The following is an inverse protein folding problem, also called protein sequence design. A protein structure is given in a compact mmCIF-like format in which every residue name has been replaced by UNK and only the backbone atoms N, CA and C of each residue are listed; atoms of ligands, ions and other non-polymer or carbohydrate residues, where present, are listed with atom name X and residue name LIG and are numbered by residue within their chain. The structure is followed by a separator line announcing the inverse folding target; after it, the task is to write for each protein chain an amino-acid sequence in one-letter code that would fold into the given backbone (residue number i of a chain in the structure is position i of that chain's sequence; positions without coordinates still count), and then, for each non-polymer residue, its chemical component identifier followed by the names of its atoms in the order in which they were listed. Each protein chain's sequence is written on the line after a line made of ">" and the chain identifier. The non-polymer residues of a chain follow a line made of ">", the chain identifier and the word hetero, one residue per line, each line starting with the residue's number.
data_IF_547483962838
#
_entry.id   IF_547483962838
#
_cell.length_a   1.000
_cell.length_b   1.000
_cell.length_c   1.000
_cell.angle_alpha   90.00
_cell.angle_beta   90.00
_cell.angle_gamma   90.00
#
_symmetry.space_group_name_H-M   'P 1'
#
loop_
_entity.id
_entity.type
_entity.pdbx_description
1 polymer ?
#
# COMPACT_ATOMS: atom_id res chain seq x y z
N UNK A 1 -41.86 -2.19 -9.78
CA UNK A 1 -40.69 -3.16 -9.58
C UNK A 1 -39.57 -2.23 -9.34
N UNK A 2 -38.61 -2.84 -8.32
CA UNK A 2 -37.11 -2.02 -8.37
C UNK A 2 -36.20 -3.02 -9.56
N UNK A 3 -36.06 -2.83 -10.16
CA UNK A 3 -34.62 -3.56 -11.01
C UNK A 3 -33.78 -3.79 -10.15
N UNK A 4 -32.91 -4.87 -10.04
CA UNK A 4 -31.77 -5.43 -9.42
C UNK A 4 -30.61 -4.37 -9.36
N UNK A 5 -30.10 -3.18 -10.51
CA UNK A 5 -29.81 -2.60 -10.31
C UNK A 5 -30.07 -1.03 -9.75
N UNK A 6 -31.22 -0.86 -9.66
CA UNK A 6 -31.57 0.28 -8.74
C UNK A 6 -31.41 -0.42 -7.24
N UNK A 7 -31.68 -1.62 -6.96
CA UNK A 7 -31.49 -2.15 -5.76
C UNK A 7 -29.69 -2.37 -5.53
N UNK A 8 -29.12 -2.87 -6.34
CA UNK A 8 -27.49 -2.87 -5.74
C UNK A 8 -27.20 -1.10 -5.65
N UNK A 9 -27.50 -0.05 -6.15
CA UNK A 9 -27.56 1.29 -6.66
C UNK A 9 -27.39 1.86 -4.75
N UNK A 10 -29.07 1.42 -4.37
CA UNK A 10 -29.18 1.56 -2.61
C UNK A 10 -28.32 0.72 -2.02
N UNK A 11 -28.34 -0.17 -2.05
CA UNK A 11 -27.25 -1.03 -1.28
C UNK A 11 -25.78 -0.46 -1.26
N UNK A 12 -25.03 -0.17 -2.15
CA UNK A 12 -23.85 0.63 -2.04
C UNK A 12 -24.15 2.08 -1.47
N UNK A 13 -24.99 2.75 -1.82
CA UNK A 13 -25.05 4.26 -1.09
C UNK A 13 -25.16 3.39 0.46
N UNK A 14 -26.29 2.40 0.56
CA UNK A 14 -26.16 2.28 2.19
C UNK A 14 -25.14 2.22 3.04
N UNK A 15 -24.18 1.15 2.26
CA UNK A 15 -22.75 0.48 2.71
C UNK A 15 -22.43 1.93 2.66
N UNK A 16 -22.01 2.55 1.91
CA UNK A 16 -21.07 3.39 2.44
C UNK A 16 -21.68 4.96 3.07
N UNK A 17 -22.72 4.76 3.54
CA UNK A 17 -23.56 5.52 4.63
C UNK A 17 -23.05 5.24 5.90
N UNK A 18 -22.88 3.97 6.29
CA UNK A 18 -22.72 3.01 7.12
C UNK A 18 -21.16 3.82 7.58
N UNK A 19 -19.95 3.20 6.67
CA UNK A 19 -18.67 2.99 6.41
C UNK A 19 -18.36 4.74 6.62
N UNK A 20 -18.45 5.36 5.69
CA UNK A 20 -17.66 6.57 5.41
C UNK A 20 -18.07 7.59 7.07
N UNK A 21 -18.95 7.73 7.85
CA UNK A 21 -18.70 8.52 8.69
C UNK A 21 -17.49 8.02 10.06
N UNK A 22 -16.74 7.40 9.64
CA UNK A 22 -16.24 7.09 10.95
C UNK A 22 -14.58 6.71 10.09
N UNK A 23 -14.25 6.88 9.13
CA UNK A 23 -12.80 6.17 8.93
C UNK A 23 -11.82 7.46 9.17
N UNK A 24 -11.27 7.37 9.76
CA UNK A 24 -9.76 7.84 9.20
C UNK A 24 -9.20 7.98 8.12
N UNK A 25 -8.75 9.21 7.75
CA UNK A 25 -7.70 8.88 6.60
C UNK A 25 -6.56 7.79 6.45
N UNK A 26 -6.12 7.37 7.46
CA UNK A 26 -4.84 5.93 7.13
C UNK A 26 -6.21 4.97 6.43
N UNK A 27 -7.28 4.47 7.64
CA UNK A 27 -7.80 3.36 7.08
C UNK A 27 -8.61 3.54 6.08
N UNK A 28 -9.04 4.74 5.54
CA UNK A 28 -9.13 5.11 4.27
C UNK A 28 -8.48 4.75 2.83
N UNK A 29 -6.88 4.80 3.18
CA UNK A 29 -6.24 4.83 2.65
C UNK A 29 -5.44 3.77 2.37
N UNK A 30 -5.60 2.20 3.62
CA UNK A 30 -5.06 1.62 3.74
C UNK A 30 -6.28 0.68 2.20
N UNK A 31 -7.84 0.97 2.48
CA UNK A 31 -9.24 0.48 2.00
C UNK A 31 -8.61 0.57 0.41
N UNK A 32 -8.35 1.82 -0.12
CA UNK A 32 -7.69 2.85 -1.39
C UNK A 32 -7.02 1.72 -2.06
N UNK A 33 -5.31 1.33 -0.80
CA UNK A 33 -4.34 0.79 -1.61
C UNK A 33 -4.69 -0.47 -1.37
N UNK A 34 -5.29 -1.27 -1.09
CA UNK A 34 -5.39 -2.57 -1.28
C UNK A 34 -6.42 -2.80 -2.37
N UNK A 35 -7.25 -1.80 -3.13
CA UNK A 35 -8.67 -2.20 -3.54
C UNK A 35 -7.84 -1.64 -5.60
N UNK A 36 -6.29 -0.61 -4.82
CA UNK A 36 -5.52 -0.35 -5.90
C UNK A 36 -4.28 -1.62 -6.53
N UNK A 37 -4.24 -2.18 -5.31
CA UNK A 37 -3.30 -3.44 -5.18
C UNK A 37 -1.79 -2.79 -5.23
N UNK A 38 -1.97 -1.43 -4.50
CA UNK A 38 -0.33 -0.44 -4.26
C UNK A 38 0.23 -0.95 -2.57
N UNK A 39 1.23 -0.34 -2.36
CA UNK A 39 1.61 -0.66 -1.34
C UNK A 39 1.83 0.83 -0.49
N UNK A 40 1.06 1.43 -0.71
CA UNK A 40 0.53 3.21 0.25
C UNK A 40 0.21 2.50 1.69
N UNK A 41 -0.44 1.88 1.61
CA UNK A 41 -1.51 1.69 2.71
C UNK A 41 -0.43 1.07 3.31
N UNK A 42 0.56 -0.17 3.42
CA UNK A 42 1.55 -0.47 3.89
C UNK A 42 2.79 0.27 4.80
N UNK A 43 3.05 1.57 4.10
CA UNK A 43 4.07 2.31 4.63
C UNK A 43 2.94 3.69 5.73
N UNK A 44 2.10 3.91 5.06
CA UNK A 44 1.09 5.10 5.89
C UNK A 44 0.64 5.03 6.30
N UNK A 45 -0.28 3.39 5.96
CA UNK A 45 -1.36 3.35 7.15
C UNK A 45 -1.18 2.85 8.58
N UNK A 46 0.25 2.90 8.95
CA UNK A 46 0.03 2.19 10.26
C UNK A 46 0.25 4.39 11.28
N UNK A 47 -0.65 4.22 12.21
CA UNK A 47 -0.39 5.42 13.18
C UNK A 47 1.51 5.09 13.60
N UNK A 48 1.93 4.42 14.13
CA UNK A 48 2.48 4.46 14.79
C UNK A 48 4.08 4.62 13.78
N UNK A 49 3.67 4.56 12.81
CA UNK A 49 4.69 4.57 11.92
C UNK A 49 5.21 6.04 11.65
N UNK A 50 6.05 6.69 12.34
CA UNK A 50 6.51 7.98 12.17
C UNK A 50 6.87 8.98 11.09
N UNK A 51 7.01 10.03 10.74
CA UNK A 51 7.55 10.43 9.21
C UNK A 51 7.91 11.83 9.76
N UNK A 52 9.15 12.42 9.45
CA UNK A 52 9.81 13.44 9.18
C UNK A 52 10.08 14.19 7.78
N UNK A 53 10.25 15.24 7.64
CA UNK A 53 10.51 16.35 6.67
C UNK A 53 11.89 16.61 6.01
N UNK A 54 12.72 16.38 5.58
CA UNK A 54 13.86 16.31 4.93
C UNK A 54 13.99 17.06 3.75
N UNK A 55 14.70 17.89 3.10
CA UNK A 55 15.47 17.68 2.23
C UNK A 55 16.58 16.63 1.39
N UNK A 56 16.76 15.91 0.41
CA UNK A 56 17.47 15.04 -0.06
C UNK A 56 17.62 15.44 -1.35
N UNK A 57 18.95 14.73 -1.85
CA UNK A 57 19.53 14.87 -3.10
C UNK A 57 18.70 14.37 -4.08
N UNK A 58 18.31 14.85 -5.34
CA UNK A 58 17.56 14.18 -6.29
C UNK A 58 18.04 12.34 -6.08
N UNK A 59 19.36 13.09 -6.39
CA UNK A 59 20.34 11.45 -6.93
C UNK A 59 20.34 9.96 -6.28
N UNK A 60 19.94 10.48 -4.70
CA UNK A 60 19.84 9.67 -3.51
C UNK A 60 18.84 8.72 -4.10
N UNK A 61 17.65 9.31 -4.99
CA UNK A 61 16.10 8.67 -4.67
C UNK A 61 16.30 7.90 -6.56
N UNK A 62 15.46 7.15 -6.27
CA UNK A 62 15.02 6.01 -6.81
C UNK A 62 13.44 5.86 -7.55
N UNK A 63 13.56 5.90 -8.86
CA UNK A 63 12.41 5.40 -9.41
C UNK A 63 11.69 3.91 -9.07
N UNK A 64 9.88 3.73 -8.48
CA UNK A 64 9.94 2.87 -7.76
C UNK A 64 8.60 2.04 -8.68
N UNK A 65 8.18 3.10 -10.01
CA UNK A 65 7.22 2.70 -10.55
C UNK A 65 6.14 3.46 -10.21
N UNK A 66 5.18 3.75 -11.85
CA UNK A 66 3.41 4.17 -11.74
C UNK A 66 3.13 3.42 -12.56
N UNK A 67 2.79 4.04 -14.29
CA UNK A 67 1.96 3.20 -15.10
C UNK A 67 2.92 2.29 -15.93
N UNK A 68 2.45 1.07 -17.14
CA UNK A 68 3.35 0.16 -17.68
C UNK A 68 3.62 1.15 -18.20
N UNK A 69 3.56 2.33 -19.28
CA UNK A 69 4.27 3.18 -20.06
C UNK A 69 5.28 3.85 -19.43
N UNK A 70 5.49 4.55 -18.13
CA UNK A 70 6.43 5.06 -17.37
C UNK A 70 7.09 4.37 -16.75
N UNK A 71 6.82 2.74 -16.32
CA UNK A 71 8.35 2.14 -16.16
C UNK A 71 9.09 1.45 -17.10
N UNK A 72 8.47 1.05 -18.40
CA UNK A 72 9.14 1.42 -19.45
C UNK A 72 10.76 1.93 -19.31
N UNK A 73 10.05 3.36 -19.28
CA UNK A 73 11.25 4.43 -19.42
C UNK A 73 11.74 4.50 -18.14
N UNK A 74 11.17 4.88 -16.82
CA UNK A 74 12.06 5.08 -15.65
C UNK A 74 12.58 3.81 -15.23
N UNK A 75 12.08 2.61 -15.26
CA UNK A 75 13.00 1.55 -14.73
C UNK A 75 13.65 0.41 -16.12
N UNK A 76 12.83 -0.06 -17.01
CA UNK A 76 13.84 -0.24 -18.09
C UNK A 76 14.88 0.28 -18.95
N UNK A 77 14.83 1.62 -19.31
CA UNK A 77 15.68 2.91 -19.77
C UNK A 77 16.54 2.85 -18.98
N UNK A 78 16.09 3.39 -17.98
CA UNK A 78 16.64 4.46 -16.51
C UNK A 78 17.32 3.57 -15.73
N UNK A 79 17.31 2.41 -15.69
CA UNK A 79 17.70 1.56 -14.27
C UNK A 79 17.03 2.41 -12.88
N UNK A 80 15.56 2.82 -13.18
CA UNK A 80 15.55 3.66 -11.55
C UNK A 80 16.67 4.95 -11.96
N UNK A 81 17.73 4.98 -12.19
CA UNK A 81 18.20 6.44 -11.85
C UNK A 81 17.95 7.63 -12.71
N UNK A 82 17.74 8.98 -11.85
CA UNK A 82 17.27 10.11 -11.99
C UNK A 82 18.76 10.30 -13.32
N UNK A 83 19.66 10.31 -12.96
CA UNK A 83 21.12 10.79 -14.04
C UNK A 83 20.71 9.68 -15.30
N UNK A 84 19.82 8.88 -15.38
CA UNK A 84 20.07 8.23 -16.36
C UNK A 84 18.70 8.87 -17.22
N UNK A 85 17.70 9.18 -16.38
CA UNK A 85 16.39 9.78 -16.91
C UNK A 85 16.99 11.56 -17.43
N UNK A 86 17.77 11.93 -16.87
CA UNK A 86 18.54 13.59 -17.61
C UNK A 86 19.44 13.05 -19.31
N UNK A 87 20.09 11.95 -19.04
CA UNK A 87 20.57 11.78 -20.08
C UNK A 87 20.24 11.13 -21.33
N UNK A 88 18.67 10.64 -21.38
CA UNK A 88 17.88 10.23 -22.21
C UNK A 88 16.85 11.21 -22.32
N UNK A 89 16.34 11.83 -22.06
CA UNK A 89 15.39 13.35 -22.33
C UNK A 89 16.80 14.55 -23.45
N UNK A 90 17.84 14.51 -23.01
CA UNK A 90 18.65 15.17 -23.81
C UNK A 90 18.82 14.32 -25.30
N UNK A 91 18.53 12.67 -25.40
CA UNK A 91 19.14 12.12 -26.32
C UNK A 91 17.37 11.92 -27.48
N UNK A 92 16.71 12.16 -26.71
CA UNK A 92 15.05 11.93 -26.90
C UNK A 92 14.27 13.49 -26.46
N UNK A 93 14.19 14.42 -26.95
CA UNK A 93 13.94 15.66 -27.11
C UNK A 93 11.75 15.27 -26.78
N UNK A 94 12.06 15.36 -27.39
CA UNK A 94 10.11 14.75 -27.61
C UNK A 94 9.77 13.89 -26.17
N UNK A 95 10.60 13.02 -25.84
CA UNK A 95 10.21 12.51 -24.47
C UNK A 95 10.43 12.87 -23.32
N UNK A 96 11.10 14.04 -23.38
CA UNK A 96 11.17 15.03 -22.55
C UNK A 96 9.93 16.16 -22.29
N UNK A 97 9.24 16.66 -23.37
CA UNK A 97 8.45 17.29 -23.77
C UNK A 97 6.98 16.30 -22.85
N UNK A 98 7.05 15.03 -23.35
CA UNK A 98 5.80 14.47 -22.93
C UNK A 98 5.90 14.14 -21.67
N UNK A 99 7.06 14.08 -20.94
CA UNK A 99 6.75 13.84 -19.56
C UNK A 99 6.73 15.09 -18.98
N UNK A 100 7.17 16.48 -19.57
CA UNK A 100 6.53 17.77 -18.73
C UNK A 100 5.28 18.20 -18.88
N UNK A 101 4.89 17.43 -20.20
CA UNK A 101 3.25 18.03 -20.18
C UNK A 101 2.55 16.87 -19.09
N UNK A 102 3.16 15.98 -18.84
CA UNK A 102 2.72 14.77 -17.80
C UNK A 102 2.62 15.41 -16.79
N UNK A 103 3.29 16.27 -15.82
CA UNK A 103 4.04 16.92 -14.73
C UNK A 103 3.71 18.06 -14.22
N UNK A 104 3.34 18.60 -15.67
CA UNK A 104 3.38 19.94 -15.29
C UNK A 104 2.55 20.64 -14.66
N UNK A 105 1.04 19.96 -14.21
CA UNK A 105 -0.11 20.44 -13.36
C UNK A 105 0.14 19.67 -11.85
N UNK A 106 1.48 19.15 -11.35
CA UNK A 106 1.87 18.67 -10.14
C UNK A 106 2.27 19.98 -9.36
N UNK A 107 2.10 20.03 -8.05
CA UNK A 107 2.45 20.83 -6.81
C UNK A 107 4.01 20.78 -6.39
N UNK A 108 4.71 21.75 -5.67
CA UNK A 108 5.62 21.63 -4.85
C UNK A 108 5.15 20.77 -3.10
N UNK A 109 3.93 20.15 -3.36
CA UNK A 109 3.68 19.21 -2.37
C UNK A 109 5.10 18.08 -1.85
N UNK A 110 5.46 18.06 -0.68
CA UNK A 110 7.04 17.13 -0.20
C UNK A 110 6.58 15.55 -0.72
N UNK A 111 7.26 14.52 -1.50
CA UNK A 111 6.89 13.56 -2.11
C UNK A 111 7.41 12.65 -0.61
N UNK A 112 7.06 11.37 -0.74
CA UNK A 112 7.04 10.18 0.36
C UNK A 112 8.26 9.22 -0.22
N UNK A 113 9.01 8.65 0.65
CA UNK A 113 10.25 8.34 0.63
C UNK A 113 10.08 6.86 1.46
N UNK A 114 11.08 5.81 1.05
CA UNK A 114 11.45 5.14 1.97
C UNK A 114 12.67 4.56 1.68
N UNK A 115 13.20 3.65 2.93
CA UNK A 115 14.35 2.98 3.01
C UNK A 115 15.11 2.50 1.52
N UNK A 116 16.29 2.73 0.84
CA UNK A 116 16.80 1.67 0.03
C UNK A 116 17.12 0.56 -0.07
N UNK A 117 17.45 -0.37 -0.89
CA UNK A 117 18.27 -1.43 -0.15
C UNK A 117 19.76 -1.47 0.57
N UNK A 118 20.00 0.04 0.22
CA UNK A 118 21.16 0.23 1.08
C UNK A 118 20.78 1.58 1.67
N UNK A 119 21.57 1.87 2.64
CA UNK A 119 21.34 2.90 3.87
C UNK A 119 21.50 4.17 3.07
N UNK A 120 21.89 4.77 1.80
CA UNK A 120 21.89 5.78 1.48
C UNK A 120 21.03 6.55 0.01
N UNK A 121 19.94 5.14 -0.45
CA UNK A 121 19.11 5.52 -0.99
C UNK A 121 17.68 5.60 -0.71
N UNK A 122 16.94 5.92 -1.40
CA UNK A 122 15.85 5.50 -1.20
C UNK A 122 14.41 5.75 -2.36
N UNK A 123 13.40 5.27 -2.04
CA UNK A 123 12.47 4.60 -3.07
C UNK A 123 11.34 5.50 -2.84
N UNK A 124 10.57 5.85 -3.93
CA UNK A 124 9.47 6.76 -3.78
C UNK A 124 8.35 5.75 -3.62
N UNK A 125 7.74 6.50 -2.96
CA UNK A 125 6.57 5.31 -2.34
C UNK A 125 5.17 6.49 -2.89
N UNK A 126 5.42 7.59 -3.09
CA UNK A 126 4.74 8.19 -3.63
C UNK A 126 4.70 10.04 -4.04
N UNK A 127 4.01 10.25 -5.16
CA UNK A 127 4.74 11.61 -5.62
C UNK A 127 5.64 11.25 -7.05
N UNK A 128 5.20 10.16 -7.75
CA UNK A 128 6.33 9.62 -8.66
C UNK A 128 6.12 11.29 -9.74
N UNK A 129 5.35 11.16 -10.22
CA UNK A 129 5.24 12.66 -10.99
C UNK A 129 5.82 13.56 -10.34
N UNK A 130 5.96 14.38 -9.44
CA UNK A 130 6.19 15.20 -8.54
C UNK A 130 7.86 15.05 -8.45
N UNK A 131 8.42 14.00 -8.12
CA UNK A 131 9.87 13.28 -8.49
C UNK A 131 10.37 13.58 -9.50
N UNK A 132 10.02 13.31 -10.67
CA UNK A 132 9.98 13.43 -12.46
C UNK A 132 9.96 14.60 -12.38
N UNK A 133 8.90 15.80 -12.27
CA UNK A 133 8.89 17.08 -12.57
C UNK A 133 10.84 17.75 -12.05
N UNK A 134 10.93 17.39 -10.71
CA UNK A 134 12.35 17.40 -9.76
C UNK A 134 13.21 17.32 -10.95
N UNK A 135 13.81 16.14 -11.03
CA UNK A 135 14.65 15.61 -11.89
C UNK A 135 14.75 16.26 -13.65
N UNK A 136 13.30 16.47 -14.45
CA UNK A 136 13.47 17.46 -15.64
C UNK A 136 14.01 18.67 -14.97
N UNK A 137 13.39 19.03 -13.84
CA UNK A 137 13.71 21.16 -13.94
C UNK A 137 15.51 21.02 -13.52
N UNK A 138 16.44 19.89 -13.52
CA UNK A 138 17.47 19.70 -12.80
C UNK A 138 17.56 20.55 -11.31
N UNK A 139 16.46 19.97 -10.70
CA UNK A 139 16.44 19.84 -8.96
C UNK A 139 17.82 19.18 -8.75
N UNK A 140 18.95 19.93 -7.60
CA UNK A 140 19.96 19.28 -6.64
C UNK A 140 18.84 18.83 -5.32
N UNK A 141 18.16 19.11 -5.02
CA UNK A 141 17.20 18.60 -3.71
C UNK A 141 15.78 18.57 -4.18
N UNK A 142 15.07 18.31 -3.31
CA UNK A 142 13.86 17.96 -3.13
C UNK A 142 13.22 17.76 -1.43
N UNK A 143 12.16 18.20 -1.37
CA UNK A 143 11.55 18.34 0.43
C UNK A 143 10.94 16.67 0.04
N UNK A 144 11.49 15.83 1.21
CA UNK A 144 10.58 14.40 1.06
C UNK A 144 9.98 14.23 2.99
N UNK A 145 9.39 12.98 2.84
CA UNK A 145 8.57 12.52 4.02
C UNK A 145 9.27 11.41 4.46
N UNK A 146 10.00 11.26 4.95
CA UNK A 146 10.85 9.93 5.47
C UNK A 146 10.23 9.62 6.44
N UNK A 147 10.03 8.11 7.05
CA UNK A 147 10.37 7.09 7.94
C UNK A 147 11.19 7.26 8.87
N UNK A 148 10.91 7.39 9.76
CA UNK A 148 12.03 7.47 11.50
C UNK A 148 12.15 6.18 12.00
N UNK A 149 11.50 4.96 11.57
CA UNK A 149 11.03 3.77 12.41
C UNK A 149 10.36 2.59 11.56
N UNK A 150 10.73 3.18 10.26
CA UNK A 150 10.40 1.48 9.10
C UNK A 150 10.60 0.41 9.45
N UNK A 151 11.60 0.09 10.14
CA UNK A 151 12.63 -0.89 10.53
C UNK A 151 11.38 -1.51 11.91
N UNK A 152 11.16 -0.69 13.10
CA UNK A 152 10.41 -1.34 13.86
C UNK A 152 9.09 -1.50 13.38
N UNK A 153 8.43 -0.70 12.87
CA UNK A 153 6.70 -0.89 12.67
C UNK A 153 6.84 -1.71 11.72
N UNK A 154 5.67 -2.62 11.71
CA UNK A 154 4.90 -3.66 11.12
C UNK A 154 3.90 -2.64 10.53
N UNK A 155 3.42 -2.68 8.92
CA UNK A 155 2.57 -2.29 8.04
C UNK A 155 0.90 -3.01 9.36
N UNK A 156 -0.21 -2.31 8.65
CA UNK A 156 -1.60 -3.04 9.23
C UNK A 156 -2.09 -3.91 8.37
N UNK A 157 -2.53 -4.76 8.57
CA UNK A 157 -3.57 -5.83 8.01
C UNK A 157 -4.77 -5.34 7.43
N UNK A 158 -5.61 -5.34 6.67
CA UNK A 158 -6.60 -5.47 6.28
C UNK A 158 -7.72 -6.47 7.01
N UNK A 159 -8.76 -6.50 7.48
CA UNK A 159 -9.66 -7.41 8.00
C UNK A 159 -9.89 -8.25 7.07
N UNK A 160 -10.21 -7.64 5.82
CA UNK A 160 -11.00 -8.63 5.00
C UNK A 160 -9.98 -9.55 4.19
N UNK A 161 -8.48 -9.41 4.81
CA UNK A 161 -7.81 -10.48 4.39
C UNK A 161 -7.89 -11.57 5.15
N UNK A 162 -8.14 -11.50 6.36
CA UNK A 162 -8.49 -12.50 7.41
C UNK A 162 -9.69 -13.43 6.95
N UNK A 163 -10.92 -11.80 7.20
CA UNK A 163 -12.00 -12.51 6.04
C UNK A 163 -11.86 -13.41 5.30
N UNK A 164 -11.36 -13.31 4.46
CA UNK A 164 -11.57 -14.36 2.87
C UNK A 164 -10.93 -15.62 2.93
N UNK A 165 -9.61 -15.67 4.05
CA UNK A 165 -9.10 -16.34 4.40
C UNK A 165 -10.38 -17.43 5.38
N UNK A 166 -10.94 -17.08 6.09
CA UNK A 166 -11.68 -17.68 6.89
C UNK A 166 -12.75 -18.21 6.16
N UNK A 167 -13.18 -17.35 5.38
CA UNK A 167 -14.19 -18.01 4.43
C UNK A 167 -14.05 -19.13 3.06
N UNK A 168 -12.40 -18.69 2.85
CA UNK A 168 -12.01 -19.77 2.34
C UNK A 168 -12.31 -20.88 2.39
N UNK A 169 -11.41 -21.52 3.96
CA UNK A 169 -11.53 -22.41 4.44
C UNK A 169 -13.14 -22.81 4.78
N UNK A 170 -14.18 -22.13 5.30
CA UNK A 170 -15.46 -22.69 5.42
C UNK A 170 -16.22 -23.14 4.18
N UNK A 171 -15.91 -22.27 2.71
CA UNK A 171 -16.47 -22.55 1.53
C UNK A 171 -16.17 -23.70 1.40
N UNK A 172 -14.76 -24.40 0.74
CA UNK A 172 -13.81 -24.87 0.19
C UNK A 172 -13.19 -25.60 1.29
N UNK A 173 -12.15 -25.91 2.55
CA UNK A 173 -11.51 -26.75 2.78
C UNK A 173 -12.40 -26.55 4.37
N UNK A 174 -13.57 -26.98 4.57
CA UNK A 174 -14.20 -27.50 6.18
C UNK A 174 -13.67 -28.89 6.61
N UNK A 175 -12.49 -28.72 7.07
CA UNK A 175 -12.21 -29.85 7.72
C UNK A 175 -10.74 -29.66 8.45
N UNK A 176 -10.52 -30.68 9.39
CA UNK A 176 -9.13 -30.31 9.86
C UNK A 176 -7.52 -30.23 8.89
N UNK A 177 -7.92 -30.46 7.98
CA UNK A 177 -6.38 -29.93 7.11
C UNK A 177 -6.60 -28.52 6.77
N UNK A 178 -7.77 -27.61 6.38
CA UNK A 178 -8.23 -26.14 6.12
C UNK A 178 -8.20 -25.60 7.20
N UNK A 179 -8.33 -25.90 8.09
CA UNK A 179 -8.47 -25.58 9.82
C UNK A 179 -6.70 -25.33 10.25
N UNK A 180 -6.12 -26.27 9.95
CA UNK A 180 -4.47 -26.10 9.88
C UNK A 180 -4.06 -24.94 8.76
N UNK A 181 -4.62 -25.01 7.72
CA UNK A 181 -3.92 -24.14 6.45
C UNK A 181 -4.22 -23.27 6.97
N UNK A 182 -5.35 -22.73 7.67
CA UNK A 182 -5.61 -21.43 8.20
C UNK A 182 -4.80 -21.13 9.09
N UNK A 183 -4.63 -21.79 10.76
CA UNK A 183 -3.81 -21.52 11.63
C UNK A 183 -2.46 -21.18 11.21
N UNK A 184 -2.05 -21.67 9.86
CA UNK A 184 -0.07 -21.53 9.11
C UNK A 184 -0.65 -19.91 8.45
N UNK A 185 -1.43 -19.51 7.64
CA UNK A 185 -1.42 -18.41 7.11
C UNK A 185 -2.21 -17.22 8.10
N UNK A 186 -2.61 -17.37 9.03
CA UNK A 186 -2.73 -16.45 10.46
C UNK A 186 -0.96 -16.44 10.91
N UNK A 187 -1.03 -17.68 11.29
CA UNK A 187 0.72 -17.29 11.98
C UNK A 187 1.56 -16.24 11.26
N UNK A 188 1.57 -16.45 9.62
CA UNK A 188 2.42 -15.39 8.60
C UNK A 188 1.95 -14.12 8.56
N UNK A 189 0.41 -13.81 8.46
CA UNK A 189 0.05 -12.72 8.71
C UNK A 189 0.41 -11.71 10.03
N UNK A 190 0.53 -12.65 11.28
CA UNK A 190 0.73 -12.66 12.82
C UNK A 190 2.43 -11.68 12.56
N UNK A 191 3.04 -12.62 12.20
CA UNK A 191 4.41 -12.16 11.87
C UNK A 191 4.85 -11.19 10.99
N UNK A 192 3.58 -10.83 10.15
CA UNK A 192 3.71 -9.79 8.89
C UNK A 192 3.44 -8.44 9.14
N UNK A 193 2.28 -8.23 9.65
CA UNK A 193 1.61 -7.36 10.08
C UNK A 193 1.29 -6.76 12.17
N UNK A 194 1.37 -5.60 12.50
CA UNK A 194 1.10 -5.38 13.69
C UNK A 194 -0.58 -5.48 14.59
N UNK A 195 -1.42 -5.33 13.52
CA UNK A 195 -2.46 -5.61 14.04
C UNK A 195 -3.74 -6.86 14.07
N UNK A 196 -3.11 -8.25 13.55
CA UNK A 196 -3.62 -9.07 13.42
C UNK A 196 -4.06 -9.96 14.61
N UNK A 197 -3.07 -9.96 15.84
CA UNK A 197 -3.65 -10.33 17.08
C UNK A 197 -4.78 -9.64 17.96
N UNK A 198 -4.60 -8.35 17.42
CA UNK A 198 -5.84 -7.41 17.89
C UNK A 198 -7.26 -8.07 16.92
N UNK A 199 -7.51 -7.84 15.42
CA UNK A 199 -8.66 -8.55 14.99
C UNK A 199 -8.42 -9.81 15.24
N UNK A 200 -7.74 -10.67 15.22
CA UNK A 200 -8.54 -12.08 15.87
C UNK A 200 -8.86 -12.12 16.85
N UNK A 201 -8.44 -11.22 18.00
CA UNK A 201 -9.11 -11.16 19.18
C UNK A 201 -10.25 -10.72 19.66
N UNK A 202 -10.76 -9.69 18.74
CA UNK A 202 -12.06 -8.60 18.75
C UNK A 202 -12.93 -8.89 17.88
N UNK A 203 -12.51 -9.02 16.75
CA UNK A 203 -13.30 -8.98 15.05
C UNK A 203 -13.55 -10.13 14.28
N UNK A 204 -12.51 -11.33 14.68
CA UNK A 204 -12.97 -12.37 14.81
C UNK A 204 -13.12 -13.80 15.37
N UNK A 205 -13.21 -13.00 17.17
CA UNK A 205 -13.75 -14.04 18.23
C UNK A 205 -15.28 -14.92 17.73
N UNK A 206 -15.45 -15.92 18.82
CA UNK A 206 -16.12 -16.71 18.78
C UNK A 206 -17.42 -15.72 18.67
N UNK A 207 -17.89 -14.46 19.14
CA UNK A 207 -19.22 -13.63 18.92
C UNK A 207 -19.58 -13.46 17.00
N UNK A 208 -18.43 -12.95 16.78
CA UNK A 208 -18.19 -12.56 15.00
C UNK A 208 -18.04 -13.76 14.17
N UNK A 209 -17.40 -15.01 14.78
CA UNK A 209 -17.80 -16.35 13.64
C UNK A 209 -17.40 -17.30 14.79
N UNK A 210 -19.07 -17.24 14.08
CA UNK A 210 -19.85 -19.24 14.75
C UNK A 210 -19.07 -19.83 14.08
N UNK A 211 -17.90 -20.68 14.33
CA UNK A 211 -17.73 -22.13 13.44
C UNK A 211 -16.86 -22.73 14.11
N UNK A 212 -16.77 -23.85 15.07
CA UNK A 212 -15.40 -24.34 15.59
C UNK A 212 -14.21 -24.74 15.02
N UNK A 213 -14.19 -25.24 13.55
CA UNK A 213 -12.76 -25.17 13.31
C UNK A 213 -11.94 -23.99 12.84
N UNK A 214 -12.71 -22.56 12.62
CA UNK A 214 -12.36 -21.26 12.21
C UNK A 214 -11.65 -20.94 13.74
N UNK A 215 -12.31 -21.04 15.00
CA UNK A 215 -11.99 -20.73 16.18
C UNK A 215 -10.79 -21.49 16.55
N UNK A 216 -10.65 -23.01 16.77
CA UNK A 216 -9.49 -23.43 17.04
C UNK A 216 -8.16 -23.16 16.01
N UNK A 217 -8.23 -22.93 14.74
CA UNK A 217 -7.40 -22.07 13.65
C UNK A 217 -7.17 -21.17 14.30
N UNK A 218 -7.94 -20.27 14.46
CA UNK A 218 -7.46 -18.81 15.42
C UNK A 218 -6.76 -18.88 16.39
N UNK A 219 -7.41 -20.03 17.34
CA UNK A 219 -6.74 -20.24 18.52
C UNK A 219 -5.09 -20.23 18.95
N UNK A 220 -5.22 -21.56 17.99
CA UNK A 220 -3.31 -22.19 17.39
C UNK A 220 -3.04 -21.31 16.70
N UNK A 221 -3.74 -20.28 15.77
CA UNK A 221 -2.39 -19.29 15.27
C UNK A 221 -1.44 -18.13 16.47
N UNK A 222 -2.99 -17.82 17.63
CA UNK A 222 -2.53 -16.70 18.86
C UNK A 222 -1.28 -17.44 19.80
N UNK A 223 -1.08 -19.11 19.70
CA UNK A 223 -1.27 -19.51 20.83
C UNK A 223 0.55 -20.13 20.97
N UNK A 224 1.28 -19.68 19.71
CA UNK A 224 1.97 -19.94 18.75
C UNK A 224 3.28 -18.41 18.59
#
# INVERSE_FOLDING_TARGET
>A
MIDFASYLTRLVEHERAKTLKELDPRTELILHAGRGLNWLGDYLGNPDMTWELRELPVDTIRFTGTSPEWNAILKDQCQSLPSKLRTLIVQQPELGEKLRAETDHVDDTPIAVRAGDDSETWKVIDGMHRFVRAVLNDRETISVWVPTNEDDVLPRCEAHVIYDLIRGMQRHAHDEAGAADLAVALRLLRRTYSNVDELLRTRFDRVHVDDDLAQQAIVAALET
#
